data_IF_196960999216
#
_entry.id   IF_196960999216
#
_cell.length_a   1.000
_cell.length_b   1.000
_cell.length_c   1.000
_cell.angle_alpha   90.00
_cell.angle_beta   90.00
_cell.angle_gamma   90.00
#
_symmetry.space_group_name_H-M   'P 1'
#
loop_
_entity.id
_entity.type
_entity.pdbx_description
1 polymer ?
#
# COMPACT_ATOMS: atom_id res chain seq x y z
N UNK A 1 -14.62 5.58 24.74
CA UNK A 1 -14.79 4.30 23.61
C UNK A 1 -15.63 4.99 22.51
N UNK A 2 -14.80 4.31 21.14
CA UNK A 2 -15.32 4.72 20.22
C UNK A 2 -16.10 3.80 19.51
N UNK A 3 -17.69 4.15 19.32
CA UNK A 3 -18.36 2.78 19.03
C UNK A 3 -18.38 2.49 17.40
N UNK A 4 -18.22 3.51 16.65
CA UNK A 4 -18.70 3.12 14.91
C UNK A 4 -17.32 2.68 14.99
N UNK A 5 -15.86 2.93 15.35
CA UNK A 5 -14.44 2.41 15.04
C UNK A 5 -14.73 0.79 15.76
N UNK A 6 -15.12 0.47 16.74
CA UNK A 6 -15.28 -0.96 17.19
C UNK A 6 -16.32 -1.88 16.36
N UNK A 7 -17.46 -1.21 15.69
CA UNK A 7 -18.32 -2.09 15.30
C UNK A 7 -17.79 -2.05 13.65
N UNK A 8 -17.08 -1.69 13.01
CA UNK A 8 -16.25 -1.41 11.77
C UNK A 8 -15.48 -2.58 11.90
N UNK A 9 -14.50 -2.38 13.08
CA UNK A 9 -13.29 -3.81 13.17
C UNK A 9 -14.05 -5.21 13.42
N UNK A 10 -14.57 -5.10 14.16
CA UNK A 10 -15.89 -6.34 14.33
C UNK A 10 -16.76 -6.55 12.89
N UNK A 11 -17.46 -6.11 12.02
CA UNK A 11 -18.09 -6.31 10.95
C UNK A 11 -17.18 -6.66 9.95
N UNK A 12 -15.61 -5.95 10.09
CA UNK A 12 -14.52 -6.74 8.92
C UNK A 12 -13.71 -7.97 9.88
N UNK A 13 -14.14 -8.47 10.80
CA UNK A 13 -13.21 -8.62 11.73
C UNK A 13 -12.14 -10.37 10.91
N UNK A 14 -13.49 -10.85 10.07
CA UNK A 14 -12.32 -12.15 9.49
C UNK A 14 -11.85 -11.88 8.27
N UNK A 15 -11.76 -10.64 7.64
CA UNK A 15 -10.91 -9.97 6.94
C UNK A 15 -9.87 -9.62 7.31
N UNK A 16 -9.36 -8.78 8.82
CA UNK A 16 -8.64 -8.48 9.47
C UNK A 16 -7.71 -9.56 9.91
N UNK A 17 -8.02 -10.80 10.55
CA UNK A 17 -7.52 -12.08 11.30
C UNK A 17 -6.56 -12.40 9.73
N UNK A 18 -6.74 -12.73 8.50
CA UNK A 18 -5.84 -13.18 7.39
C UNK A 18 -4.45 -12.64 7.74
N UNK A 19 -4.20 -11.39 8.08
CA UNK A 19 -3.10 -10.45 8.80
C UNK A 19 -2.65 -11.38 9.70
N UNK A 20 -2.72 -12.04 10.38
CA UNK A 20 -1.95 -13.11 11.65
C UNK A 20 -1.60 -14.27 10.99
N UNK A 21 -2.31 -14.90 9.90
CA UNK A 21 -1.80 -15.94 8.84
C UNK A 21 -0.20 -15.53 8.28
N UNK A 22 0.33 -14.78 8.48
CA UNK A 22 1.43 -14.40 8.03
C UNK A 22 2.53 -14.15 9.59
N UNK A 23 4.00 -13.81 8.81
CA UNK A 23 5.15 -14.05 9.96
C UNK A 23 5.19 -12.35 10.50
N UNK A 24 6.08 -12.40 11.36
CA UNK A 24 6.20 -10.98 11.64
C UNK A 24 7.13 -10.05 11.45
N UNK A 25 7.62 -10.64 9.82
CA UNK A 25 8.51 -10.17 9.19
C UNK A 25 7.82 -9.64 7.88
N UNK A 26 6.72 -9.78 7.38
CA UNK A 26 5.65 -10.02 6.49
C UNK A 26 4.46 -8.85 6.94
N UNK A 27 4.28 -9.46 8.78
CA UNK A 27 3.39 -8.02 9.16
C UNK A 27 3.92 -6.61 9.49
N UNK A 28 5.65 -6.22 9.20
CA UNK A 28 6.12 -5.31 9.18
C UNK A 28 5.79 -4.76 7.38
N UNK A 29 6.26 -5.55 6.91
CA UNK A 29 5.90 -4.69 5.62
C UNK A 29 4.10 -4.45 5.44
N UNK A 30 3.29 -4.99 5.64
CA UNK A 30 1.94 -4.85 5.79
C UNK A 30 1.75 -3.48 6.45
N UNK A 31 2.35 -3.45 7.79
CA UNK A 31 1.65 -2.26 8.65
C UNK A 31 2.22 -0.72 8.53
N UNK A 32 3.53 -1.00 7.61
CA UNK A 32 4.04 0.53 7.25
C UNK A 32 3.15 0.92 5.93
N UNK A 33 2.17 2.11 6.72
CA UNK A 33 1.15 2.47 6.04
C UNK A 33 2.59 4.22 5.40
N UNK A 34 3.42 4.33 5.64
CA UNK A 34 4.96 5.15 5.45
C UNK A 34 4.53 5.37 3.32
N UNK A 35 4.47 4.20 2.49
CA UNK A 35 4.89 4.59 1.64
C UNK A 35 3.44 4.85 0.97
N UNK A 36 2.33 4.03 1.18
CA UNK A 36 1.07 4.53 0.66
C UNK A 36 0.57 5.79 1.04
N UNK A 37 0.98 6.50 2.09
CA UNK A 37 0.58 7.47 3.07
C UNK A 37 1.38 8.15 2.02
N UNK A 38 2.59 8.14 2.05
CA UNK A 38 3.48 8.92 1.39
C UNK A 38 3.04 9.16 0.18
N UNK A 39 2.70 8.58 -0.78
CA UNK A 39 2.20 8.24 -1.99
C UNK A 39 1.10 9.21 -2.16
N UNK A 40 -0.51 8.91 -1.44
CA UNK A 40 -1.73 9.82 -1.35
C UNK A 40 -1.14 11.34 -0.78
N UNK A 41 -0.39 11.29 -0.01
CA UNK A 41 0.49 13.31 0.13
C UNK A 41 0.68 13.52 -0.93
N UNK A 42 1.29 12.85 -1.97
CA UNK A 42 2.27 13.48 -3.11
C UNK A 42 0.60 14.25 -4.37
N UNK A 43 -0.06 13.06 -4.10
CA UNK A 43 -1.30 12.73 -4.90
C UNK A 43 -1.99 14.23 -4.81
N UNK A 44 -2.37 14.04 -3.08
CA UNK A 44 -3.27 15.25 -2.61
C UNK A 44 -2.72 16.78 -2.92
N UNK A 45 -0.90 16.91 -2.70
CA UNK A 45 -0.16 18.01 -2.97
C UNK A 45 -1.10 18.47 -4.17
N UNK A 46 -0.64 17.45 -5.35
CA UNK A 46 -0.90 17.41 -7.15
C UNK A 46 -2.30 18.33 -7.34
N UNK A 47 -3.03 17.28 -6.73
CA UNK A 47 -4.50 17.60 -6.37
C UNK A 47 -5.20 19.18 -5.94
N UNK A 48 -4.55 19.71 -4.97
CA UNK A 48 -4.63 20.45 -3.52
C UNK A 48 -5.40 21.79 -4.65
N UNK A 49 -5.02 22.52 -5.93
CA UNK A 49 -5.49 23.44 -6.09
C UNK A 49 -6.57 23.22 -7.79
N UNK A 50 -7.00 22.32 -7.67
CA UNK A 50 -7.87 21.63 -9.10
C UNK A 50 -9.29 21.21 -8.17
N UNK A 51 -9.87 22.22 -8.25
CA UNK A 51 -11.87 22.18 -8.07
C UNK A 51 -12.14 21.31 -8.79
N UNK A 52 -12.05 21.52 -10.11
CA UNK A 52 -13.18 21.11 -11.33
C UNK A 52 -11.73 20.53 -12.01
N UNK A 53 -12.32 19.86 -13.36
CA UNK A 53 -11.77 19.01 -14.16
C UNK A 53 -12.77 19.28 -15.47
N UNK A 54 -12.19 19.60 -16.88
CA UNK A 54 -13.05 19.71 -17.27
C UNK A 54 -13.13 18.50 -18.15
N UNK A 55 -13.00 17.45 -18.14
CA UNK A 55 -13.18 16.25 -18.38
C UNK A 55 -12.60 14.86 -17.38
N UNK A 56 -13.55 14.08 -17.57
CA UNK A 56 -13.18 12.56 -16.68
C UNK A 56 -11.24 11.99 -17.26
N UNK A 57 -11.16 12.16 -18.01
CA UNK A 57 -9.28 12.14 -18.23
C UNK A 57 -8.39 13.19 -17.86
N UNK A 58 -8.85 14.18 -17.43
CA UNK A 58 -8.22 14.81 -16.74
C UNK A 58 -7.52 14.83 -15.55
N UNK A 59 -8.28 14.70 -14.60
CA UNK A 59 -7.55 13.77 -13.60
C UNK A 59 -6.28 13.25 -13.70
N UNK A 60 -6.40 11.97 -14.39
CA UNK A 60 -5.25 10.82 -14.57
C UNK A 60 -3.80 11.41 -15.59
N UNK A 61 -4.29 12.58 -16.60
CA UNK A 61 -3.65 13.28 -17.06
C UNK A 61 -2.16 14.28 -15.81
N UNK A 62 -3.16 14.44 -14.82
CA UNK A 62 -2.33 15.16 -13.79
C UNK A 62 -2.04 13.97 -12.60
N UNK A 63 -2.35 12.79 -12.68
CA UNK A 63 -1.74 12.29 -11.34
C UNK A 63 -0.43 11.57 -12.02
N UNK A 64 -0.50 11.51 -13.33
CA UNK A 64 0.24 10.86 -13.85
C UNK A 64 1.87 10.95 -13.52
N UNK A 65 2.11 12.51 -14.21
CA UNK A 65 3.34 13.08 -13.38
C UNK A 65 3.92 12.89 -12.09
N UNK A 66 3.00 12.86 -11.08
CA UNK A 66 3.48 12.82 -9.90
C UNK A 66 3.76 11.49 -9.84
N UNK A 67 2.88 10.84 -10.08
CA UNK A 67 3.38 8.88 -10.39
C UNK A 67 4.72 9.12 -10.60
N UNK A 68 5.30 9.84 -12.05
CA UNK A 68 6.51 9.73 -12.71
C UNK A 68 7.45 10.11 -11.52
N UNK A 69 7.42 11.19 -11.32
CA UNK A 69 8.36 11.44 -10.19
C UNK A 69 8.44 10.99 -8.60
N UNK A 70 7.22 10.41 -8.01
CA UNK A 70 7.07 9.11 -6.97
C UNK A 70 8.21 7.97 -7.08
N UNK A 71 7.99 7.63 -8.43
CA UNK A 71 8.54 6.17 -8.92
C UNK A 71 9.91 6.41 -8.91
N UNK A 72 10.42 8.04 -10.12
CA UNK A 72 11.67 8.31 -9.70
C UNK A 72 12.75 7.78 -8.65
N UNK A 73 12.32 7.95 -7.42
CA UNK A 73 12.22 7.99 -5.93
C UNK A 73 12.62 6.44 -4.98
N UNK A 74 11.59 5.99 -5.78
CA UNK A 74 11.41 4.66 -5.11
C UNK A 74 12.92 3.35 -5.82
N UNK A 75 13.86 4.01 -5.39
CA UNK A 75 14.89 3.44 -5.91
C UNK A 75 15.29 2.47 -4.37
N UNK A 76 15.06 2.78 -3.19
CA UNK A 76 15.43 1.71 -2.10
C UNK A 76 15.22 0.77 -2.17
N UNK A 77 15.78 -0.45 -1.93
CA UNK A 77 15.53 -1.56 -1.69
C UNK A 77 14.44 -2.18 -0.04
N UNK A 78 13.44 -2.97 -0.64
CA UNK A 78 12.85 -3.45 0.66
C UNK A 78 13.50 -4.20 1.71
N UNK A 79 13.92 -3.47 3.04
CA UNK A 79 14.67 -4.20 4.30
C UNK A 79 13.75 -5.53 4.50
N UNK A 80 15.04 -6.13 4.69
CA UNK A 80 14.51 -7.43 4.75
C UNK A 80 13.84 -8.58 3.81
N UNK A 81 14.33 -7.74 2.53
CA UNK A 81 13.56 -8.44 1.56
C UNK A 81 13.62 -10.38 1.13
N UNK A 82 15.34 -10.45 0.93
CA UNK A 82 15.72 -11.71 0.81
C UNK A 82 14.99 -12.72 2.04
N UNK A 83 14.82 -12.06 3.22
CA UNK A 83 13.47 -13.18 4.09
C UNK A 83 11.92 -12.62 3.98
N UNK A 84 11.66 -12.26 3.86
CA UNK A 84 10.24 -11.84 3.37
C UNK A 84 9.90 -12.83 2.14
N UNK A 85 10.59 -12.68 0.79
CA UNK A 85 10.85 -13.55 -0.18
C UNK A 85 10.85 -15.04 -0.17
N UNK A 86 11.51 -15.11 0.72
CA UNK A 86 11.61 -16.72 0.99
C UNK A 86 10.22 -17.27 2.26
N UNK A 87 9.37 -16.70 3.14
CA UNK A 87 8.65 -17.03 3.69
C UNK A 87 7.18 -17.14 2.74
N UNK A 88 7.71 -16.10 1.76
CA UNK A 88 6.25 -15.97 0.74
C UNK A 88 6.31 -17.27 -0.17
N UNK A 89 7.50 -17.67 -0.03
CA UNK A 89 7.46 -18.95 -1.46
C UNK A 89 7.17 -20.01 -0.52
N UNK A 90 7.61 -20.18 0.81
CA UNK A 90 7.24 -21.23 1.45
C UNK A 90 5.30 -20.82 1.30
N UNK A 91 4.95 -20.16 1.71
CA UNK A 91 3.87 -20.13 1.65
C UNK A 91 2.99 -19.98 0.81
N UNK A 92 3.55 -19.92 -0.72
CA UNK A 92 2.40 -19.61 -1.87
C UNK A 92 3.01 -20.88 -2.42
N UNK A 93 4.26 -21.48 -2.40
CA UNK A 93 4.41 -22.89 -3.68
C UNK A 93 4.75 -21.75 -5.11
N UNK A 94 4.52 -22.82 -5.69
CA UNK A 94 4.46 -22.71 -6.76
C UNK A 94 3.97 -21.14 -7.87
N UNK A 95 3.30 -20.38 -6.91
CA UNK A 95 2.83 -19.51 -7.09
C UNK A 95 3.82 -18.15 -6.75
N UNK A 96 4.92 -18.34 -5.78
CA UNK A 96 5.61 -17.46 -5.84
C UNK A 96 7.13 -17.83 -6.10
N UNK A 97 7.75 -18.06 -7.33
CA UNK A 97 9.12 -18.66 -7.22
C UNK A 97 10.29 -17.26 -7.08
N UNK A 98 11.15 -17.74 -6.31
CA UNK A 98 12.58 -16.89 -6.34
C UNK A 98 13.30 -16.73 -7.30
N UNK A 99 13.30 -16.07 -8.10
CA UNK A 99 14.19 -15.98 -9.45
C UNK A 99 15.90 -15.56 -8.83
#
# INVERSE_FOLDING_TARGET
MYPIVIKSWRDNWERLTEYFRYTPAIHKLIYTTNTVEGYHRQVRKATKNKGVFPSDTSPEKLVYPAYRNIREKWTMPLANWSQISQQLAIKFGERFEIM
#
